data_IF_610826326111
#
_entry.id   IF_610826326111
#
_cell.length_a   1.000
_cell.length_b   1.000
_cell.length_c   1.000
_cell.angle_alpha   90.00
_cell.angle_beta   90.00
_cell.angle_gamma   90.00
#
_symmetry.space_group_name_H-M   'P 1'
#
loop_
_entity.id
_entity.type
_entity.pdbx_description
1 polymer ?
#
# COMPACT_ATOMS: atom_id res chain seq x y z
N UNK A 1 -17.89 11.70 -30.51
CA UNK A 1 -17.17 12.28 -30.22
C UNK A 1 -16.16 11.49 -29.29
N UNK A 2 -14.97 11.73 -29.11
CA UNK A 2 -14.28 10.78 -28.58
C UNK A 2 -14.47 11.09 -26.48
N UNK A 3 -14.80 10.09 -26.11
CA UNK A 3 -14.96 9.91 -24.74
C UNK A 3 -13.79 10.32 -23.90
N UNK A 4 -13.89 10.74 -23.13
CA UNK A 4 -12.70 11.41 -22.34
C UNK A 4 -13.00 11.35 -20.34
N UNK A 5 -12.38 10.39 -20.34
CA UNK A 5 -11.51 10.08 -18.71
C UNK A 5 -10.84 10.59 -17.88
N UNK A 6 -11.06 11.49 -16.89
CA UNK A 6 -10.02 11.94 -16.04
C UNK A 6 -9.81 11.29 -14.81
N UNK A 7 -8.34 10.90 -14.45
CA UNK A 7 -8.30 10.17 -13.60
C UNK A 7 -6.95 10.90 -12.30
N UNK A 8 -6.90 10.40 -10.86
CA UNK A 8 -6.43 11.08 -10.38
C UNK A 8 -5.69 10.06 -9.67
N UNK A 9 -4.06 10.49 -9.11
CA UNK A 9 -3.31 9.42 -8.19
C UNK A 9 -2.51 9.84 -7.50
N UNK A 10 -1.86 9.23 -6.72
CA UNK A 10 -0.38 9.60 -6.32
C UNK A 10 0.79 9.75 -7.47
N UNK A 11 1.97 10.27 -6.88
CA UNK A 11 2.89 10.82 -7.53
C UNK A 11 4.29 9.86 -7.54
N UNK A 12 4.26 8.75 -6.57
CA UNK A 12 5.15 7.72 -7.00
C UNK A 12 4.59 6.62 -8.33
N UNK A 13 6.51 6.71 -8.88
CA UNK A 13 6.22 5.33 -9.78
C UNK A 13 5.41 4.25 -10.25
N UNK A 14 4.90 3.93 -8.38
CA UNK A 14 4.27 2.72 -8.10
C UNK A 14 2.78 3.31 -8.28
N UNK A 15 2.40 4.73 -8.07
CA UNK A 15 0.96 4.93 -8.13
C UNK A 15 0.83 5.25 -9.83
N UNK A 16 1.44 5.87 -10.79
CA UNK A 16 1.21 6.59 -11.79
C UNK A 16 1.80 5.30 -12.82
N UNK A 17 2.94 5.00 -12.94
CA UNK A 17 2.94 4.28 -14.22
C UNK A 17 2.69 2.90 -14.75
N UNK A 18 2.14 2.21 -13.60
CA UNK A 18 0.93 0.64 -14.18
C UNK A 18 -0.35 1.53 -14.70
N UNK A 19 -0.59 2.89 -14.29
CA UNK A 19 -1.77 3.39 -14.61
C UNK A 19 -1.50 4.27 -16.05
N UNK A 20 -0.43 4.84 -16.27
CA UNK A 20 -0.32 5.25 -17.49
C UNK A 20 0.05 3.95 -18.93
N UNK A 21 0.80 3.04 -18.46
CA UNK A 21 0.62 2.00 -19.38
C UNK A 21 -0.64 1.36 -19.58
N UNK A 22 -1.18 0.99 -18.60
CA UNK A 22 -2.62 0.48 -19.08
C UNK A 22 -3.73 1.55 -19.74
N UNK A 23 -3.82 2.35 -19.32
CA UNK A 23 -4.60 3.67 -20.13
C UNK A 23 -3.60 3.98 -21.51
N UNK A 24 -2.79 3.81 -21.84
CA UNK A 24 -2.74 3.73 -23.26
C UNK A 24 -2.72 2.30 -23.88
N UNK A 25 -3.09 1.14 -23.14
CA UNK A 25 -3.32 -0.23 -23.79
C UNK A 25 -4.68 -0.16 -23.66
N UNK A 26 -5.47 0.56 -23.03
CA UNK A 26 -7.21 0.68 -23.30
C UNK A 26 -7.56 1.45 -24.67
N UNK A 27 -6.40 2.17 -24.61
CA UNK A 27 -7.08 3.77 -25.47
C UNK A 27 -6.75 2.77 -27.13
N UNK A 28 -5.51 1.77 -27.00
CA UNK A 28 -5.52 0.95 -28.02
C UNK A 28 -6.32 0.45 -28.36
N UNK A 29 -6.94 -0.50 -27.50
CA UNK A 29 -8.26 -1.51 -27.83
C UNK A 29 -9.50 -0.66 -27.68
N UNK A 30 -9.64 0.20 -27.88
CA UNK A 30 -10.95 1.12 -27.36
C UNK A 30 -11.24 2.20 -28.06
N UNK A 31 -10.82 2.42 -29.73
CA UNK A 31 -10.66 3.66 -30.68
C UNK A 31 -12.07 4.50 -29.83
N UNK A 32 -11.73 5.85 -29.82
CA UNK A 32 -12.36 7.06 -29.35
C UNK A 32 -12.50 7.34 -27.72
N UNK A 33 -11.86 6.23 -27.27
CA UNK A 33 -11.70 6.81 -25.28
C UNK A 33 -10.20 7.06 -25.22
N UNK A 34 -10.02 8.29 -24.45
CA UNK A 34 -8.81 8.89 -24.38
C UNK A 34 -8.61 8.98 -22.35
N UNK A 35 -7.61 8.42 -21.79
CA UNK A 35 -7.58 8.57 -20.43
C UNK A 35 -6.75 9.40 -20.10
N UNK A 36 -6.51 10.26 -19.28
CA UNK A 36 -5.76 11.07 -18.53
C UNK A 36 -5.01 10.99 -17.01
N UNK A 37 -4.63 10.99 -16.34
CA UNK A 37 -3.50 10.65 -15.48
C UNK A 37 -3.28 11.79 -14.42
N UNK A 38 -4.03 12.62 -12.87
CA UNK A 38 -3.08 13.90 -12.86
C UNK A 38 -2.59 13.12 -11.18
N UNK A 39 -1.82 13.52 -11.08
CA UNK A 39 -0.71 13.47 -9.70
C UNK A 39 -0.81 14.28 -8.83
N UNK A 40 -0.95 13.88 -7.64
CA UNK A 40 -0.79 14.58 -6.29
C UNK A 40 0.43 13.60 -5.38
N UNK A 41 0.43 14.80 -4.58
CA UNK A 41 1.61 14.24 -3.50
C UNK A 41 1.15 12.64 -2.40
N UNK A 42 1.85 12.23 -1.47
CA UNK A 42 1.24 11.36 -0.63
C UNK A 42 0.62 11.96 0.16
N UNK A 43 1.16 12.92 0.74
CA UNK A 43 0.13 13.62 1.40
C UNK A 43 -1.54 14.06 1.11
N UNK A 44 -1.15 14.43 0.25
CA UNK A 44 -2.65 14.96 -0.21
C UNK A 44 -3.35 13.76 -1.01
N UNK A 45 -2.90 12.74 -1.21
CA UNK A 45 -3.28 11.48 -1.46
C UNK A 45 -4.77 11.06 -0.16
N UNK A 46 -3.64 10.65 1.01
CA UNK A 46 -4.23 10.28 2.23
C UNK A 46 -5.23 11.48 2.86
N UNK A 47 -5.21 12.41 2.51
CA UNK A 47 -5.83 13.42 3.89
C UNK A 47 -6.57 14.43 2.57
N UNK A 48 -6.72 14.59 1.48
CA UNK A 48 -7.26 15.00 0.73
C UNK A 48 -9.07 14.75 0.62
N UNK A 49 -9.99 15.16 0.53
CA UNK A 49 -11.22 14.69 0.80
C UNK A 49 -11.89 14.29 -1.10
N UNK A 50 -12.11 12.77 -1.02
CA UNK A 50 -12.94 12.93 -2.14
C UNK A 50 -13.23 13.21 -2.92
N UNK A 51 -14.74 13.43 -2.32
CA UNK A 51 -15.52 14.22 -2.27
C UNK A 51 -15.59 15.53 -3.21
N UNK A 52 -14.50 16.02 -2.84
CA UNK A 52 -13.84 17.49 -3.49
C UNK A 52 -13.63 17.25 -5.20
N UNK A 53 -13.00 15.64 -5.46
CA UNK A 53 -12.49 15.12 -5.73
C UNK A 53 -13.56 14.62 -7.24
N UNK A 54 -14.28 14.01 -7.24
CA UNK A 54 -15.38 13.55 -7.70
C UNK A 54 -15.89 14.26 -9.08
N UNK A 55 -16.10 15.72 -8.46
CA UNK A 55 -16.61 17.01 -9.50
C UNK A 55 -15.29 16.78 -10.66
N UNK A 56 -14.87 17.01 -11.04
CA UNK A 56 -13.07 17.09 -11.67
C UNK A 56 -12.62 15.87 -12.55
N UNK A 57 -12.93 14.71 -12.08
CA UNK A 57 -11.89 12.98 -11.79
C UNK A 57 -13.56 12.30 -12.03
N UNK A 58 -13.07 11.06 -13.23
CA UNK A 58 -13.76 10.40 -13.57
C UNK A 58 -13.68 8.92 -12.83
N UNK A 59 -12.05 9.06 -12.29
CA UNK A 59 -11.47 8.12 -12.01
C UNK A 59 -10.90 8.19 -10.60
N UNK A 60 -11.00 7.65 -9.58
CA UNK A 60 -9.71 7.57 -8.26
C UNK A 60 -9.34 7.06 -7.45
N UNK A 61 -8.02 7.12 -7.77
CA UNK A 61 -7.24 6.17 -6.84
C UNK A 61 -7.42 6.60 -5.46
N UNK A 62 -8.42 5.52 -4.69
CA UNK A 62 -8.12 6.03 -2.91
C UNK A 62 -7.56 4.99 -2.06
N UNK A 63 -7.43 5.51 -1.03
CA UNK A 63 -7.24 4.62 0.37
C UNK A 63 -8.45 4.34 0.95
N UNK A 64 -8.28 3.00 1.69
CA UNK A 64 -9.10 2.30 2.48
C UNK A 64 -10.30 3.26 3.37
N UNK A 65 -9.86 4.46 3.98
CA UNK A 65 -10.45 5.41 4.91
C UNK A 65 -11.44 5.59 3.97
N UNK A 66 -11.65 5.82 3.03
CA UNK A 66 -12.15 6.45 2.28
C UNK A 66 -13.44 6.19 1.96
N UNK A 67 -13.67 4.90 2.13
CA UNK A 67 -15.26 4.00 1.98
C UNK A 67 -16.07 4.70 2.68
N UNK A 68 -15.61 5.30 3.89
CA UNK A 68 -16.97 5.99 4.78
C UNK A 68 -16.98 6.99 4.26
N UNK A 69 -16.60 7.80 3.61
CA UNK A 69 -16.90 9.01 3.19
C UNK A 69 -17.38 8.79 1.33
N UNK A 70 -17.35 7.85 0.88
CA UNK A 70 -17.71 7.25 -0.45
C UNK A 70 -19.52 6.62 0.47
N UNK A 71 -19.78 5.99 1.51
CA UNK A 71 -21.01 5.44 1.90
C UNK A 71 -21.78 6.82 2.23
N UNK A 72 -21.08 7.97 3.10
CA UNK A 72 -22.06 8.97 3.65
C UNK A 72 -22.54 9.78 2.93
N UNK A 73 -21.72 10.07 1.57
CA UNK A 73 -21.64 11.15 0.78
C UNK A 73 -22.43 11.19 -1.15
N UNK A 74 -22.30 9.09 -0.87
CA UNK A 74 -22.44 8.91 -2.65
C UNK A 74 -21.42 9.42 -3.41
N UNK A 75 -20.63 10.05 -3.51
CA UNK A 75 -19.88 10.61 -4.07
C UNK A 75 -18.88 9.43 -5.23
N UNK A 76 -18.50 8.52 -4.65
CA UNK A 76 -18.25 7.47 -5.82
C UNK A 76 -19.29 6.52 -6.15
N UNK A 77 -19.62 5.49 -7.19
CA UNK A 77 -20.33 4.69 -7.45
C UNK A 77 -20.07 2.89 -6.50
N UNK A 78 -20.89 2.82 -5.85
CA UNK A 78 -21.53 1.75 -5.74
C UNK A 78 -21.14 0.48 -6.64
N UNK A 79 -20.07 -0.19 -6.65
CA UNK A 79 -19.47 -1.21 -7.89
C UNK A 79 -20.45 -2.06 -7.87
N UNK A 80 -20.99 -2.52 -7.35
CA UNK A 80 -21.90 -4.01 -6.58
C UNK A 80 -22.96 -3.77 -6.93
N UNK A 81 -23.60 -2.75 -7.71
CA UNK A 81 -24.58 -2.50 -8.50
C UNK A 81 -24.75 -2.55 -10.12
N UNK A 82 -23.48 -1.93 -10.30
CA UNK A 82 -23.03 -2.04 -11.53
C UNK A 82 -22.43 -3.58 -12.16
N UNK A 83 -21.37 -3.97 -11.24
CA UNK A 83 -20.75 -5.49 -11.50
C UNK A 83 -21.46 -6.44 -11.05
N UNK A 84 -21.25 -7.68 -12.10
CA UNK A 84 -22.26 -9.31 -11.93
C UNK A 84 -21.48 -9.83 -10.50
N UNK A 85 -22.51 -9.85 -9.76
CA UNK A 85 -22.19 -10.70 -8.21
C UNK A 85 -20.94 -11.66 -8.64
N UNK A 86 -21.11 -12.53 -9.41
CA UNK A 86 -19.96 -13.20 -9.81
C UNK A 86 -18.37 -12.83 -10.09
N UNK A 87 -18.60 -11.80 -10.34
CA UNK A 87 -17.19 -10.98 -11.11
C UNK A 87 -16.83 -10.60 -9.58
N UNK A 88 -17.65 -9.95 -8.40
CA UNK A 88 -17.08 -9.58 -7.01
C UNK A 88 -16.62 -10.19 -6.90
N UNK A 89 -17.39 -11.74 -6.38
CA UNK A 89 -16.95 -12.81 -5.60
C UNK A 89 -15.28 -13.54 -6.17
N UNK A 90 -15.22 -13.77 -7.57
CA UNK A 90 -14.05 -13.55 -8.01
C UNK A 90 -12.86 -12.66 -7.62
N UNK A 91 -12.82 -11.65 -7.54
CA UNK A 91 -12.37 -10.82 -7.10
C UNK A 91 -11.85 -10.62 -5.51
N UNK A 92 -12.77 -11.13 -5.21
CA UNK A 92 -12.63 -11.13 -3.35
C UNK A 92 -11.85 -12.64 -3.36
N UNK A 93 -11.79 -13.86 -3.55
CA UNK A 93 -11.18 -15.16 -4.25
C UNK A 93 -10.03 -14.93 -4.44
N UNK A 94 -9.53 -13.90 -5.56
CA UNK A 94 -8.17 -13.60 -6.03
C UNK A 94 -7.25 -12.59 -5.57
N UNK A 95 -8.26 -11.54 -4.12
CA UNK A 95 -7.38 -10.86 -3.62
C UNK A 95 -6.50 -11.04 -2.62
N UNK A 96 -5.70 -10.20 -2.82
CA UNK A 96 -4.27 -10.46 -1.78
C UNK A 96 -5.08 -9.71 -0.05
N UNK A 97 -4.67 -10.88 0.50
CA UNK A 97 -5.13 -10.62 2.05
C UNK A 97 -6.65 -9.98 1.76
N UNK A 98 -6.83 -8.90 2.97
CA UNK A 98 -8.39 -8.54 2.91
C UNK A 98 -8.80 -6.92 1.85
N UNK A 99 -8.30 -6.91 1.19
CA UNK A 99 -7.78 -6.06 0.12
C UNK A 99 -8.91 -5.50 -0.75
N UNK A 100 -9.72 -6.56 -1.20
CA UNK A 100 -11.29 -6.71 -1.85
C UNK A 100 -11.92 -6.03 -0.70
N UNK A 101 -12.34 -7.05 0.64
CA UNK A 101 -13.03 -6.51 1.51
C UNK A 101 -13.01 -5.46 1.99
N UNK A 102 -11.82 -4.51 2.32
CA UNK A 102 -11.47 -3.73 2.64
C UNK A 102 -11.92 -2.24 2.23
N UNK A 103 -12.98 -2.29 0.36
CA UNK A 103 -13.48 -1.58 0.07
C UNK A 103 -14.86 -1.80 0.37
N UNK A 104 -15.40 -2.76 1.01
CA UNK A 104 -16.34 -3.09 1.15
C UNK A 104 -17.36 -1.99 2.11
N UNK A 105 -18.34 -1.74 2.38
CA UNK A 105 -18.70 -0.57 3.64
C UNK A 105 -20.08 -0.62 3.24
N UNK A 106 -20.94 -0.78 4.47
CA UNK A 106 -22.26 -0.50 4.43
C UNK A 106 -23.13 -0.80 3.01
N UNK A 107 -22.81 -1.96 2.84
CA UNK A 107 -23.47 -2.72 1.64
C UNK A 107 -22.83 -2.20 0.24
N UNK A 108 -22.30 -1.35 0.20
CA UNK A 108 -21.35 -0.68 -0.98
C UNK A 108 -19.92 -1.32 -1.40
N UNK A 109 -20.08 -1.98 -2.79
CA UNK A 109 -18.28 -1.80 -3.11
C UNK A 109 -17.99 -0.83 -3.44
N UNK A 110 -17.13 0.29 -2.83
CA UNK A 110 -16.92 1.61 -2.86
C UNK A 110 -15.45 1.85 -4.40
N UNK A 111 -14.84 0.61 -3.94
CA UNK A 111 -13.61 0.51 -4.86
C UNK A 111 -13.34 -0.79 -5.48
N UNK A 112 -12.94 -1.21 -6.82
CA UNK A 112 -11.89 -2.64 -6.82
C UNK A 112 -10.15 -2.52 -6.60
N UNK A 113 -10.02 -3.41 -5.93
CA UNK A 113 -8.71 -3.50 -5.30
C UNK A 113 -7.52 -2.94 -6.49
N UNK A 114 -7.14 -2.31 -6.52
CA UNK A 114 -5.71 -2.22 -7.68
C UNK A 114 -4.38 -2.63 -7.38
N UNK A 115 -4.16 -2.13 -6.39
CA UNK A 115 -2.72 -2.22 -5.25
C UNK A 115 -2.89 -2.64 -4.10
N UNK A 116 -1.88 -3.74 -3.50
CA UNK A 116 -2.07 -4.06 -2.00
C UNK A 116 -0.53 -3.70 -1.74
N UNK A 117 -0.46 -3.50 -0.64
CA UNK A 117 0.70 -3.15 0.86
C UNK A 117 0.20 -3.68 1.74
N UNK A 118 1.23 -3.48 2.44
CA UNK A 118 1.11 -3.64 4.18
C UNK A 118 2.79 -3.07 4.70
N UNK A 119 2.94 -2.73 5.76
CA UNK A 119 4.38 -2.56 6.19
C UNK A 119 5.06 -3.92 6.44
N UNK A 120 6.21 -3.85 6.08
CA UNK A 120 6.53 -4.77 5.72
C UNK A 120 8.43 -4.38 6.23
N UNK A 121 9.07 -6.10 6.75
CA UNK A 121 10.69 -5.48 6.99
C UNK A 121 11.42 -5.68 5.94
N UNK A 122 12.27 -4.02 5.17
CA UNK A 122 13.45 -3.63 3.94
C UNK A 122 14.60 -3.96 4.71
N UNK A 123 16.03 -4.45 4.01
CA UNK A 123 17.32 -4.38 4.15
C UNK A 123 17.94 -4.12 3.23
N UNK A 124 19.18 -3.81 2.98
CA UNK A 124 19.84 -3.53 2.74
C UNK A 124 21.07 -4.95 2.59
N UNK A 125 20.76 -6.04 2.05
CA UNK A 125 21.49 -7.05 1.97
C UNK A 125 23.03 -7.36 2.17
N UNK A 126 23.65 -6.47 0.78
CA UNK A 126 25.19 -6.21 0.94
C UNK A 126 25.78 -5.80 1.63
N UNK A 127 25.03 -4.45 2.90
CA UNK A 127 25.72 -4.26 4.04
C UNK A 127 25.59 -5.35 5.03
N UNK A 128 24.45 -6.20 5.38
CA UNK A 128 24.23 -6.55 6.11
C UNK A 128 25.55 -8.21 6.17
N UNK A 129 25.29 -8.89 5.35
CA UNK A 129 26.39 -9.77 4.62
C UNK A 129 27.94 -8.82 4.52
N UNK A 130 28.17 -7.89 4.29
CA UNK A 130 29.56 -7.42 4.19
C UNK A 130 29.84 -7.04 5.77
N UNK A 131 29.00 -7.11 7.03
CA UNK A 131 29.31 -7.03 8.16
C UNK A 131 28.68 -7.96 8.93
N UNK A 132 28.71 -9.60 8.31
CA UNK A 132 28.31 -10.89 9.03
C UNK A 132 27.52 -10.61 10.16
N UNK A 133 25.99 -9.56 9.86
CA UNK A 133 25.13 -9.26 10.35
C UNK A 133 23.56 -10.17 9.81
N UNK A 134 23.11 -11.28 10.70
CA UNK A 134 21.86 -11.71 10.34
C UNK A 134 20.73 -10.71 9.78
N UNK A 135 19.73 -11.30 9.16
CA UNK A 135 18.56 -10.32 8.80
C UNK A 135 17.71 -10.76 10.57
N UNK A 136 17.60 -9.18 10.51
CA UNK A 136 16.90 -9.31 11.95
C UNK A 136 15.46 -10.59 12.29
N UNK A 137 15.24 -11.12 13.52
CA UNK A 137 13.94 -12.08 13.23
C UNK A 137 13.42 -11.60 14.61
N UNK A 138 14.08 -11.09 15.44
CA UNK A 138 12.97 -10.70 16.91
C UNK A 138 13.23 -9.14 16.70
N UNK A 139 12.37 -8.15 18.59
CA UNK A 139 12.83 -7.30 18.82
C UNK A 139 13.78 -7.01 19.19
N UNK A 140 14.82 -7.51 19.82
CA UNK A 140 16.07 -7.15 20.21
C UNK A 140 17.34 -6.86 19.34
N UNK A 141 16.88 -7.85 18.20
CA UNK A 141 17.82 -7.76 16.80
C UNK A 141 17.44 -6.18 16.50
N UNK A 142 16.35 -5.36 16.27
CA UNK A 142 16.05 -4.03 15.62
C UNK A 142 16.78 -3.19 16.65
N UNK A 143 16.91 -3.09 17.75
CA UNK A 143 16.49 -2.34 18.82
C UNK A 143 18.63 -2.71 19.32
N UNK A 144 18.77 -3.05 18.56
CA UNK A 144 20.73 -3.81 18.36
C UNK A 144 21.04 -2.62 17.25
N UNK A 145 20.68 -2.70 16.33
CA UNK A 145 20.46 -1.78 15.02
C UNK A 145 20.52 -0.24 15.59
N UNK A 146 18.97 -0.79 16.08
CA UNK A 146 18.55 0.98 16.34
C UNK A 146 19.91 1.65 17.27
N UNK A 147 20.82 0.91 18.40
CA UNK A 147 21.98 1.29 18.83
C UNK A 147 22.99 1.38 18.26
N UNK A 148 22.98 0.96 17.44
CA UNK A 148 24.14 0.50 16.33
C UNK A 148 23.96 2.10 15.20
N UNK A 149 23.30 2.99 15.26
CA UNK A 149 22.69 3.72 14.07
C UNK A 149 22.49 3.26 12.73
N UNK A 150 21.96 2.51 12.73
CA UNK A 150 21.78 1.30 11.75
C UNK A 150 20.38 1.03 10.73
N UNK A 151 19.62 1.48 11.96
CA UNK A 151 18.05 1.47 11.91
C UNK A 151 17.39 2.76 11.05
N UNK A 152 16.90 2.54 10.40
CA UNK A 152 15.65 3.38 9.34
C UNK A 152 14.03 3.09 9.48
N UNK A 153 13.25 3.69 10.25
CA UNK A 153 11.75 3.67 10.08
C UNK A 153 11.09 5.16 9.68
N UNK A 154 9.96 4.74 9.21
CA UNK A 154 8.83 6.11 8.77
C UNK A 154 8.63 6.62 10.48
N UNK A 155 8.51 7.76 10.81
CA UNK A 155 8.01 7.93 12.17
C UNK A 155 7.28 9.57 11.96
N UNK A 156 6.75 9.91 10.70
CA UNK A 156 5.45 11.26 10.89
C UNK A 156 4.25 10.09 11.29
N UNK A 157 3.48 11.01 11.92
CA UNK A 157 1.73 10.57 12.69
C UNK A 157 1.28 9.85 12.55
N UNK A 158 0.78 9.80 11.00
CA UNK A 158 -0.04 8.65 10.70
C UNK A 158 0.91 7.26 10.55
N UNK A 159 2.43 7.26 11.02
CA UNK A 159 3.03 5.87 10.84
C UNK A 159 2.87 5.71 12.31
N UNK A 160 3.45 6.32 12.84
CA UNK A 160 3.39 6.48 14.44
C UNK A 160 1.57 5.72 14.91
N UNK A 161 0.83 6.28 14.43
CA UNK A 161 -0.65 5.45 14.68
C UNK A 161 -0.36 4.44 14.27
N UNK A 162 0.03 3.87 12.79
CA UNK A 162 -0.48 2.36 12.20
C UNK A 162 0.41 1.23 13.32
N UNK A 163 1.72 2.19 13.74
CA UNK A 163 2.63 1.65 14.57
C UNK A 163 2.13 0.84 15.96
N UNK A 164 1.38 2.34 16.58
CA UNK A 164 0.75 2.18 18.27
C UNK A 164 -0.24 0.97 18.16
N UNK A 165 -1.34 0.80 16.54
CA UNK A 165 -2.42 -0.24 16.40
C UNK A 165 -1.27 -1.85 16.51
N UNK A 166 -0.38 -1.99 15.65
CA UNK A 166 0.75 -3.03 15.23
C UNK A 166 0.80 -3.78 16.66
N UNK A 167 1.34 -2.85 18.02
CA UNK A 167 1.73 -2.92 19.47
C UNK A 167 0.68 -2.89 20.30
N UNK A 168 -0.46 -2.19 19.84
CA UNK A 168 -1.76 -2.81 20.95
C UNK A 168 -1.83 -4.31 20.63
N UNK A 169 -2.61 -5.15 19.47
CA UNK A 169 -2.47 -6.21 18.62
C UNK A 169 -1.54 -7.32 19.71
N UNK A 170 0.17 -6.72 19.32
CA UNK A 170 1.27 -7.39 19.72
C UNK A 170 1.03 -7.41 21.58
N UNK A 171 0.26 -6.83 22.27
CA UNK A 171 0.08 -6.60 23.26
C UNK A 171 -1.18 -7.35 24.11
N UNK A 172 -1.98 -7.94 22.75
CA UNK A 172 -2.82 -9.02 23.47
C UNK A 172 -4.44 -8.39 23.28
N UNK A 173 -4.63 -7.09 22.65
CA UNK A 173 -6.24 -6.55 22.29
C UNK A 173 -5.73 -5.81 21.04
N UNK A 174 -6.96 -5.79 20.65
CA UNK A 174 -7.28 -5.32 18.99
C UNK A 174 -7.52 -3.24 19.10
N UNK A 175 -7.22 -2.52 18.73
CA UNK A 175 -7.78 -1.51 18.86
C UNK A 175 -9.34 -1.35 18.43
N UNK A 176 -10.29 -0.40 18.54
CA UNK A 176 -11.52 -0.47 18.52
C UNK A 176 -12.41 -1.71 17.94
N UNK A 177 -11.99 -2.63 19.01
CA UNK A 177 -12.82 -3.64 19.65
C UNK A 177 -14.44 -3.23 20.67
N UNK A 178 -14.58 -2.03 20.79
CA UNK A 178 -15.60 -1.21 21.25
C UNK A 178 -15.73 0.23 20.57
N UNK A 179 -17.68 0.88 20.73
CA UNK A 179 -17.35 2.28 20.15
C UNK A 179 -17.48 3.49 21.68
N UNK A 180 -16.84 2.60 22.31
CA UNK A 180 -16.64 3.47 23.54
C UNK A 180 -15.15 4.12 23.76
N UNK A 181 -14.26 3.17 23.47
CA UNK A 181 -12.70 2.97 23.52
C UNK A 181 -12.03 2.81 22.60
N UNK A 182 -10.69 3.73 22.02
CA UNK A 182 -9.77 3.15 21.09
C UNK A 182 -8.89 1.54 21.60
N UNK A 183 -8.31 1.75 23.06
CA UNK A 183 -8.16 0.44 23.44
C UNK A 183 -7.89 1.27 25.05
N UNK A 184 -8.09 0.47 25.84
CA UNK A 184 -7.60 -0.20 27.68
C UNK A 184 -6.54 0.44 27.61
N UNK A 185 -6.20 1.50 28.80
CA UNK A 185 -5.07 2.23 29.00
C UNK A 185 -3.69 1.24 29.45
N UNK A 186 -4.12 0.27 30.26
CA UNK A 186 -2.90 -0.57 30.47
C UNK A 186 -2.26 -0.81 28.57
N UNK A 187 -3.22 -1.68 28.03
CA UNK A 187 -2.54 -1.81 26.61
C UNK A 187 -2.03 -1.02 25.98
N UNK A 188 -2.74 0.39 25.57
CA UNK A 188 -2.39 1.86 25.27
C UNK A 188 -0.74 1.83 25.93
N UNK A 189 -0.96 1.84 27.23
CA UNK A 189 0.68 2.49 28.05
C UNK A 189 1.59 1.60 27.78
N UNK A 190 1.58 0.05 27.58
CA UNK A 190 2.43 -1.08 26.81
C UNK A 190 3.00 -0.63 25.40
N UNK A 191 2.14 -0.36 24.65
CA UNK A 191 2.01 -0.25 23.35
C UNK A 191 3.44 1.31 23.23
N UNK A 192 2.69 2.19 23.93
CA UNK A 192 3.86 3.29 23.98
C UNK A 192 4.89 3.10 24.51
N UNK A 193 5.16 2.35 25.60
CA UNK A 193 6.68 2.22 26.00
C UNK A 193 7.65 1.34 24.83
N UNK A 194 6.75 0.71 24.15
CA UNK A 194 7.34 -0.16 23.79
C UNK A 194 7.93 0.73 22.22
N UNK A 195 7.23 1.67 21.67
CA UNK A 195 7.73 2.72 20.71
C UNK A 195 8.02 3.05 21.51
N UNK A 196 8.73 4.11 22.55
CA UNK A 196 9.33 5.24 23.13
C UNK A 196 10.80 4.22 23.14
N UNK A 197 10.85 3.45 23.72
CA UNK A 197 12.15 2.08 23.37
C UNK A 197 12.59 2.13 22.11
N UNK A 198 11.63 2.14 20.89
CA UNK A 198 12.82 1.83 19.70
C UNK A 198 13.15 3.44 19.16
N UNK A 199 12.16 4.33 19.34
CA UNK A 199 12.00 5.40 18.76
C UNK A 199 12.85 6.78 19.59
N UNK A 200 13.55 6.64 20.57
CA UNK A 200 14.16 7.24 21.36
C UNK A 200 16.08 7.11 20.86
N UNK A 201 15.63 5.44 20.35
CA UNK A 201 17.44 5.12 19.35
C UNK A 201 17.70 5.62 18.24
N UNK A 202 16.29 5.60 17.43
CA UNK A 202 16.19 6.29 15.88
C UNK A 202 16.92 7.74 15.65
N UNK A 203 17.56 8.03 14.34
CA UNK A 203 17.33 9.24 14.38
C UNK A 203 16.47 10.28 14.04
N UNK A 204 16.48 11.53 14.96
CA UNK A 204 15.20 12.38 14.53
C UNK A 204 14.72 13.35 13.65
N UNK A 205 15.63 13.13 12.31
CA UNK A 205 15.29 13.25 11.05
C UNK A 205 14.16 12.09 10.72
N UNK A 206 14.09 10.98 11.26
CA UNK A 206 12.22 10.03 10.58
C UNK A 206 11.03 10.55 11.12
N UNK A 207 11.59 11.56 12.17
CA UNK A 207 9.58 12.26 12.49
C UNK A 207 9.11 12.98 11.45
N UNK A 208 10.36 13.42 10.70
CA UNK A 208 9.50 14.17 9.16
C UNK A 208 9.95 13.04 7.87
N UNK A 209 10.19 12.20 7.68
CA UNK A 209 10.10 10.97 6.85
C UNK A 209 8.82 9.83 7.08
N UNK A 210 8.58 9.98 5.84
CA UNK A 210 7.31 8.90 5.12
C UNK A 210 7.70 7.96 4.67
N UNK A 211 7.06 6.77 4.63
CA UNK A 211 7.98 5.08 3.96
C UNK A 211 9.23 5.45 2.58
N UNK A 212 8.60 6.49 2.03
CA UNK A 212 9.06 6.52 0.28
C UNK A 212 10.52 7.17 0.66
N UNK A 213 10.61 8.34 1.85
CA UNK A 213 11.75 8.99 2.20
C UNK A 213 13.05 7.81 2.59
N UNK A 214 12.66 6.61 3.65
CA UNK A 214 12.93 6.28 3.96
C UNK A 214 13.76 5.17 2.81
N UNK A 215 12.83 4.56 2.04
CA UNK A 215 13.08 3.68 0.65
C UNK A 215 14.41 4.28 0.23
N UNK A 216 13.89 5.70 -0.24
CA UNK A 216 15.14 6.49 -1.03
C UNK A 216 16.34 6.69 0.12
N UNK A 217 16.39 7.22 1.03
CA UNK A 217 17.61 7.23 2.03
C UNK A 217 18.15 5.88 1.69
N UNK A 218 17.97 4.52 2.70
CA UNK A 218 17.99 3.36 2.88
C UNK A 218 18.56 2.87 1.20
N UNK A 219 18.02 3.25 -0.02
CA UNK A 219 18.34 2.68 -0.88
C UNK A 219 19.62 3.91 -2.26
N UNK A 220 19.55 4.53 -1.59
CA UNK A 220 20.87 5.93 -2.13
C UNK A 220 22.16 5.80 -1.25
N UNK A 221 22.04 5.44 0.25
CA UNK A 221 23.03 5.59 1.22
C UNK A 221 23.64 4.07 1.52
N UNK A 222 24.71 4.52 2.45
CA UNK A 222 25.45 3.73 3.83
C UNK A 222 25.31 3.75 4.97
N UNK A 223 24.56 4.38 5.25
CA UNK A 223 24.19 4.67 6.56
C UNK A 223 22.96 3.69 7.34
N UNK A 224 22.13 3.71 6.48
CA UNK A 224 20.99 2.60 7.39
C UNK A 224 20.82 1.28 7.09
N UNK A 225 20.65 0.01 7.45
CA UNK A 225 20.81 -1.04 6.88
C UNK A 225 19.74 -1.87 6.91
N UNK A 226 18.63 -1.92 7.72
CA UNK A 226 17.50 -2.11 8.10
C UNK A 226 16.22 -0.83 7.96
N UNK A 227 15.20 -1.32 7.75
CA UNK A 227 13.90 -0.94 8.17
C UNK A 227 13.28 -1.93 8.79
N UNK A 228 11.92 -1.91 10.02
CA UNK A 228 11.77 -3.01 10.30
C UNK A 228 9.82 -2.75 10.17
N UNK A 229 9.25 -1.88 9.93
CA UNK A 229 8.06 -1.77 9.18
C UNK A 229 7.82 -0.05 8.95
N UNK A 230 7.69 -0.63 7.31
CA UNK A 230 7.04 1.04 6.43
C UNK A 230 6.15 0.11 5.44
N UNK A 231 5.40 0.92 4.66
CA UNK A 231 4.18 0.23 3.60
C UNK A 231 5.49 0.25 2.81
N UNK A 232 5.40 -1.22 2.16
CA UNK A 232 6.44 -1.39 1.45
C UNK A 232 5.94 -1.41 0.09
N UNK A 233 7.30 -0.74 -0.84
CA UNK A 233 7.63 -0.46 -2.17
C UNK A 233 7.89 -1.63 -3.14
N UNK A 234 7.67 -2.19 -3.69
CA UNK A 234 8.24 -3.34 -4.58
C UNK A 234 9.21 -2.61 -5.45
N UNK A 235 9.04 -1.52 -5.94
CA UNK A 235 9.93 -0.72 -6.74
C UNK A 235 11.67 -0.71 -6.49
N UNK A 236 11.65 -0.28 -5.26
CA UNK A 236 13.03 -0.37 -4.76
C UNK A 236 13.91 -1.94 -4.60
N UNK A 237 13.01 -3.20 -4.54
CA UNK A 237 13.70 -4.26 -4.85
C UNK A 237 13.71 -4.72 -6.08
N UNK A 238 13.35 -3.48 -7.31
CA UNK A 238 13.82 -4.07 -8.77
C UNK A 238 15.52 -2.93 -9.21
N UNK A 239 15.89 -4.41 -9.71
CA UNK A 239 17.13 -3.97 -10.07
C UNK A 239 17.13 -2.20 -11.44
N UNK A 240 18.28 -1.48 -11.48
CA UNK A 240 18.35 0.10 -12.29
C UNK A 240 17.06 0.54 -11.59
N UNK A 241 16.28 0.69 -10.09
CA UNK A 241 15.20 1.29 -9.52
C UNK A 241 16.00 2.56 -9.05
N UNK A 242 16.81 1.86 -8.26
CA UNK A 242 17.11 2.71 -7.50
C UNK A 242 19.19 2.35 -7.46
N UNK A 243 19.77 3.03 -6.80
CA UNK A 243 21.08 2.72 -6.64
C UNK A 243 21.57 1.37 -5.66
N UNK A 244 20.63 1.12 -5.01
CA UNK A 244 21.01 0.17 -3.99
C UNK A 244 19.73 -0.97 -4.06
N UNK A 245 19.69 -2.01 -4.29
CA UNK A 245 18.36 -3.02 -4.15
C UNK A 245 18.22 -3.00 -2.77
N UNK A 246 16.98 -2.92 -2.63
CA UNK A 246 16.09 -3.40 -1.24
C UNK A 246 15.94 -4.78 -1.50
N UNK A 247 16.08 -5.49 -0.16
CA UNK A 247 15.65 -6.72 -0.22
C UNK A 247 14.41 -6.50 0.82
N UNK A 248 13.45 -7.32 1.04
CA UNK A 248 12.12 -7.61 1.65
C UNK A 248 11.73 -8.63 2.32
N UNK A 249 11.14 -8.56 3.39
CA UNK A 249 11.00 -9.94 4.09
C UNK A 249 9.82 -9.27 5.21
N UNK A 250 8.96 -10.50 5.76
CA UNK A 250 8.37 -10.01 6.71
C UNK A 250 8.58 -9.61 8.47
N UNK A 251 8.07 -8.88 8.83
CA UNK A 251 7.79 -8.13 9.98
C UNK A 251 8.52 -9.33 11.19
N UNK A 252 9.23 -8.76 11.96
CA UNK A 252 9.71 -9.12 12.96
C UNK A 252 8.69 -9.83 14.04
N UNK A 253 9.15 -11.18 14.93
CA UNK A 253 8.45 -11.49 16.15
C UNK A 253 8.70 -10.61 17.35
N UNK A 254 7.58 -10.01 18.15
CA UNK A 254 7.57 -9.09 19.44
C UNK A 254 6.88 -10.16 20.36
N UNK A 255 8.23 -10.41 21.50
CA UNK A 255 7.04 -11.24 22.79
C UNK A 255 6.79 -12.50 22.40
N UNK A 256 7.69 -13.26 21.43
CA UNK A 256 7.22 -14.92 20.80
C UNK A 256 6.38 -14.83 19.85
N UNK A 257 5.31 -14.12 19.19
CA UNK A 257 4.72 -13.65 18.41
C UNK A 257 4.84 -12.73 16.81
N UNK A 258 4.32 -13.08 16.25
CA UNK A 258 4.19 -12.38 14.67
C UNK A 258 3.76 -10.65 14.95
N UNK A 259 4.27 -9.67 14.55
CA UNK A 259 3.88 -8.56 15.02
C UNK A 259 2.64 -8.78 13.70
N UNK A 260 1.57 -8.20 13.73
CA UNK A 260 0.26 -7.96 12.55
C UNK A 260 0.24 -6.60 12.50
N UNK A 261 0.41 -5.93 11.31
CA UNK A 261 0.63 -4.42 10.66
C UNK A 261 -0.94 -4.12 9.90
N UNK A 262 -0.90 -3.24 10.17
CA UNK A 262 -2.31 -2.81 9.14
C UNK A 262 -2.09 -2.68 7.42
N UNK A 263 -3.52 -3.01 6.88
CA UNK A 263 -3.84 -3.24 5.77
C UNK A 263 -3.06 -1.91 5.22
N UNK A 264 -2.79 -2.13 4.07
CA UNK A 264 -2.31 -0.91 2.55
C UNK A 264 -2.72 -1.23 1.37
N UNK A 265 -2.46 -0.13 0.75
CA UNK A 265 -2.40 -0.52 -1.16
C UNK A 265 -3.56 0.19 -1.57
N UNK A 266 -4.10 0.45 -2.37
CA UNK A 266 -5.58 1.61 -3.29
C UNK A 266 -6.33 0.74 -3.99
N UNK A 267 -7.80 1.43 -3.72
CA UNK A 267 -8.37 0.99 -5.03
C UNK A 267 -9.02 1.92 -5.88
N UNK A 268 -9.18 1.88 -6.89
CA UNK A 268 -9.77 2.26 -7.54
C UNK A 268 -11.76 2.49 -7.68
N UNK A 269 -11.60 3.86 -7.55
CA UNK A 269 -13.38 4.04 -7.99
C UNK A 269 -13.24 4.59 -8.59
N UNK A 270 -14.91 5.02 -8.91
CA UNK A 270 -15.44 5.99 -9.92
C UNK A 270 -16.21 6.73 -9.69
N UNK A 271 -16.03 8.12 -9.96
CA UNK A 271 -16.82 9.21 -9.82
C UNK A 271 -18.53 8.78 -10.06
N UNK A 272 -19.61 9.35 -9.14
CA UNK A 272 -20.70 9.61 -9.24
C UNK A 272 -21.23 10.76 -10.39
N UNK A 273 -20.17 11.58 -10.29
CA UNK A 273 -20.35 12.80 -11.37
C UNK A 273 -19.59 12.38 -12.75
N UNK A 274 -19.10 11.36 -12.91
CA UNK A 274 -18.67 10.46 -14.41
C UNK A 274 -19.81 11.19 -15.69
N UNK A 275 -19.11 11.54 -16.62
CA UNK A 275 -20.47 11.98 -18.04
C UNK A 275 -20.19 9.90 -18.54
N UNK A 276 -19.35 9.58 -18.46
CA UNK A 276 -18.95 8.36 -18.80
C UNK A 276 -18.79 7.46 -18.02
N UNK A 277 -19.65 7.02 -17.33
CA UNK A 277 -19.75 5.64 -15.96
C UNK A 277 -19.19 4.34 -16.67
N UNK A 278 -20.36 3.83 -17.74
CA UNK A 278 -19.79 2.80 -17.88
C UNK A 278 -18.42 2.59 -18.96
N UNK A 279 -17.81 3.24 -19.70
CA UNK A 279 -16.30 3.41 -19.70
C UNK A 279 -15.59 3.16 -18.52
N UNK A 280 -15.73 4.15 -17.44
CA UNK A 280 -14.81 4.57 -16.18
C UNK A 280 -15.22 3.11 -15.57
N UNK A 281 -16.34 2.36 -15.47
CA UNK A 281 -16.47 1.09 -14.82
C UNK A 281 -15.78 0.38 -15.95
N UNK A 282 -16.02 0.05 -17.25
CA UNK A 282 -15.29 -0.91 -17.73
C UNK A 282 -13.88 -0.55 -18.11
N UNK A 283 -13.16 0.15 -17.96
CA UNK A 283 -11.89 0.61 -17.46
C UNK A 283 -11.29 0.38 -16.13
N UNK A 284 -11.86 0.35 -14.85
CA UNK A 284 -11.84 0.13 -13.62
C UNK A 284 -11.59 -1.39 -13.65
N UNK A 285 -12.54 -1.82 -13.93
CA UNK A 285 -12.54 -3.55 -14.34
C UNK A 285 -11.83 -4.21 -14.90
N UNK A 286 -11.13 -3.86 -16.00
CA UNK A 286 -10.24 -4.52 -16.95
C UNK A 286 -9.07 -4.29 -16.64
N UNK A 287 -8.27 -2.72 -15.50
CA UNK A 287 -7.32 -3.12 -15.05
C UNK A 287 -6.63 -3.66 -14.17
N UNK A 288 -7.90 -4.30 -12.78
CA UNK A 288 -7.77 -5.18 -12.11
C UNK A 288 -8.00 -6.33 -12.71
N UNK A 289 -8.34 -6.78 -14.08
CA UNK A 289 -8.44 -8.24 -14.21
C UNK A 289 -6.85 -8.86 -14.23
N UNK A 290 -7.09 -10.46 -13.89
CA UNK A 290 -5.96 -11.11 -13.37
C UNK A 290 -4.76 -11.07 -14.51
N UNK A 291 -5.27 -11.13 -15.93
CA UNK A 291 -4.23 -10.81 -17.20
C UNK A 291 -3.51 -9.56 -16.64
N UNK A 292 -4.17 -8.69 -16.80
CA UNK A 292 -3.67 -7.31 -16.90
C UNK A 292 -2.56 -7.07 -15.65
N UNK A 293 -3.18 -7.41 -14.06
CA UNK A 293 -2.43 -7.11 -12.82
C UNK A 293 -1.04 -8.17 -12.77
N UNK A 294 -1.16 -9.60 -13.83
CA UNK A 294 -0.28 -10.01 -13.42
C UNK A 294 0.79 -10.00 -14.72
N UNK A 295 0.63 -9.21 -15.68
CA UNK A 295 1.84 -8.37 -16.88
C UNK A 295 1.82 -6.90 -16.91
N UNK A 296 0.83 -6.14 -17.44
CA UNK A 296 1.21 -4.82 -18.14
C UNK A 296 1.18 -4.05 -16.67
N UNK A 297 0.76 -4.22 -15.12
CA UNK A 297 0.64 -3.25 -14.17
C UNK A 297 1.88 -3.97 -13.45
N UNK A 298 2.00 -5.01 -13.19
CA UNK A 298 2.94 -5.58 -12.56
C UNK A 298 4.48 -5.21 -13.28
N UNK A 299 4.78 -5.34 -14.78
CA UNK A 299 5.98 -4.87 -15.19
C UNK A 299 6.27 -3.19 -15.29
N UNK A 300 5.03 -2.73 -15.13
CA UNK A 300 5.58 -0.83 -15.35
C UNK A 300 5.48 -0.49 -13.56
N UNK A 301 5.94 -1.20 -12.74
CA UNK A 301 6.66 -0.79 -11.19
C UNK A 301 4.88 -1.15 -10.53
N UNK A 302 3.81 -1.22 -10.92
CA UNK A 302 2.82 -1.36 -10.12
C UNK A 302 2.99 -2.40 -9.35
N UNK A 303 2.06 -2.54 -7.85
CA UNK A 303 1.82 -3.91 -6.56
C UNK A 303 0.89 -4.13 -6.60
N UNK A 304 0.48 -5.50 -7.25
CA UNK A 304 -0.66 -6.02 -7.89
C UNK A 304 -1.86 -6.22 -6.62
N UNK A 305 -2.72 -6.08 -6.84
CA UNK A 305 -4.12 -6.28 -5.77
C UNK A 305 -4.42 -7.50 -5.71
N UNK A 306 -4.12 -8.44 -7.38
CA UNK A 306 -4.45 -9.69 -7.41
C UNK A 306 -3.86 -10.82 -7.24
N UNK A 307 -4.27 -12.00 -6.31
CA UNK A 307 -2.77 -13.05 -5.81
C UNK A 307 -2.22 -13.44 -6.68
N UNK A 308 -2.84 -14.19 -8.13
CA UNK A 308 -2.17 -14.97 -8.91
C UNK A 308 -0.61 -13.84 -9.44
N UNK A 309 -1.03 -12.21 -9.75
CA UNK A 309 0.23 -11.56 -10.08
C UNK A 309 1.30 -11.78 -9.11
N UNK A 310 1.35 -12.17 -7.53
CA UNK A 310 1.85 -12.00 -6.41
C UNK A 310 2.73 -13.61 -6.69
N UNK A 311 1.86 -14.72 -7.04
CA UNK A 311 2.37 -15.90 -6.90
C UNK A 311 3.21 -16.28 -8.49
N UNK A 312 3.20 -14.81 -9.35
CA UNK A 312 4.43 -15.40 -10.83
C UNK A 312 5.40 -14.92 -10.97
N UNK A 313 6.47 -16.17 -11.50
CA UNK A 313 7.48 -15.84 -11.06
C UNK A 313 8.18 -15.52 -11.91
N UNK A 314 7.72 -14.60 -13.04
CA UNK A 314 8.14 -13.52 -14.16
C UNK A 314 8.32 -12.24 -12.79
N UNK A 315 7.39 -11.86 -11.90
CA UNK A 315 7.19 -10.93 -11.09
C UNK A 315 8.20 -11.14 -10.32
N UNK A 316 8.14 -11.80 -9.84
CA UNK A 316 9.02 -12.83 -8.19
C UNK A 316 10.48 -12.44 -8.76
N UNK A 317 10.99 -12.80 -9.82
CA UNK A 317 12.30 -12.75 -10.26
C UNK A 317 12.59 -10.87 -10.59
N UNK A 318 11.58 -10.43 -11.26
CA UNK A 318 11.84 -8.63 -11.69
C UNK A 318 12.09 -8.05 -9.86
N UNK A 319 11.20 -8.31 -8.83
CA UNK A 319 11.20 -8.09 -8.05
C UNK A 319 12.16 -8.77 -6.63
N UNK A 320 13.09 -8.98 -6.84
CA UNK A 320 13.75 -9.85 -5.71
C UNK A 320 13.30 -11.08 -4.95
N UNK A 321 12.34 -11.36 -5.35
CA UNK A 321 11.31 -12.24 -4.53
C UNK A 321 10.48 -11.09 -3.52
N UNK A 322 10.51 -10.03 -3.94
CA UNK A 322 9.53 -9.09 -3.03
C UNK A 322 7.69 -9.83 -3.09
N UNK A 323 7.59 -10.14 -3.72
CA UNK A 323 5.72 -10.45 -3.57
C UNK A 323 5.74 -11.74 -3.06
N UNK A 324 6.77 -12.91 -3.47
CA UNK A 324 6.77 -13.93 -2.02
C UNK A 324 7.52 -13.92 -0.94
N UNK A 325 7.94 -12.61 -0.68
CA UNK A 325 8.81 -12.34 0.72
C UNK A 325 7.77 -12.04 1.47
N UNK A 326 6.65 -10.94 0.94
CA UNK A 326 5.88 -10.10 1.92
C UNK A 326 4.33 -10.63 1.68
N UNK A 327 4.53 -12.11 1.01
CA UNK A 327 3.04 -12.82 0.89
C UNK A 327 2.48 -13.15 2.32
N UNK A 328 1.36 -13.17 2.89
CA UNK A 328 0.87 -13.40 4.30
C UNK A 328 1.23 -15.58 4.66
#
# INVERSE_FOLDING_TARGET
MAAVLRGITWGHSRGITPLLAASQRYEELHPGVQISWKKRTLQEFADFPIEALTKDYDLLIIDHPWVGCAAATGCVLPLNEYLPAAYLQNQEENSIGGSHESYFYEGGQWALAIDAATPAASYRKDLLEKNNIPVPQNWEDILQLARAGRLAVPAIPIDLLMNFYSFCIANGKEPFASDEELIDRETGLAAIATMQELYSLVDPRFFSANPIAVAELMSSTNDYWYCPFAYAYSNYARTGFAKHVLHYTDVVSFKGKKLRTTIGGTGIAVSSSSINPEIAIDFAQWVVSEELQQTLYAEHGGQPGHLKAWQDEKNNRLSHDFLRSVLP
#
